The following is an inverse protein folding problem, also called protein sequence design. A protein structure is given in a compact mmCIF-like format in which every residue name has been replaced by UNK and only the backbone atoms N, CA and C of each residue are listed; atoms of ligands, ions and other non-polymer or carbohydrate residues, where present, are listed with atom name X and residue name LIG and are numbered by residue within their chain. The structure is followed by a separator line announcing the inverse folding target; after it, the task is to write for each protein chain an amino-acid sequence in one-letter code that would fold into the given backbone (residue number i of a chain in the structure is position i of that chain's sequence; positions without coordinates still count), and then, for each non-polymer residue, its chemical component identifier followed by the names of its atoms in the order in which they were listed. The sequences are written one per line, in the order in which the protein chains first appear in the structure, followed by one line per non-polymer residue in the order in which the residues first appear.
data_IF_754601125114
#
_entry.id   IF_754601125114
#
_cell.length_a   1.000
_cell.length_b   1.000
_cell.length_c   1.000
_cell.angle_alpha   90.00
_cell.angle_beta   90.00
_cell.angle_gamma   90.00
#
_symmetry.space_group_name_H-M   'P 1'
#
loop_
_entity.id
_entity.type
_entity.pdbx_description
1 polymer ?
#
# COMPACT_ATOMS: atom_id res chain seq x y z
N UNK A 1 -7.78 8.15 7.83
CA UNK A 1 -6.41 7.89 6.49
C UNK A 1 -7.68 6.80 5.60
N UNK A 2 -8.34 6.23 6.99
CA UNK A 2 -9.09 4.57 6.16
C UNK A 2 -10.04 4.91 5.22
N UNK A 3 -10.72 6.54 5.11
CA UNK A 3 -11.75 6.41 3.93
C UNK A 3 -10.76 6.58 2.16
N UNK A 4 -9.58 6.57 2.21
CA UNK A 4 -9.08 6.33 1.06
C UNK A 4 -8.72 5.05 0.78
N UNK A 5 -8.31 4.21 1.54
CA UNK A 5 -8.08 2.56 1.50
C UNK A 5 -9.79 1.68 1.19
N UNK A 6 -10.94 2.39 1.95
CA UNK A 6 -11.83 1.88 1.33
C UNK A 6 -12.30 2.48 0.12
N UNK A 7 -12.27 3.53 -0.32
CA UNK A 7 -12.19 4.30 -1.47
C UNK A 7 -11.60 3.10 -2.68
N UNK A 8 -10.50 3.10 -2.20
CA UNK A 8 -9.75 1.59 -3.70
C UNK A 8 -10.46 0.42 -3.13
N UNK A 9 -10.74 -0.39 -2.01
CA UNK A 9 -11.34 -1.68 -2.11
C UNK A 9 -12.30 -1.14 -2.54
N UNK A 10 -13.35 -0.39 -2.41
CA UNK A 10 -14.63 -0.70 -3.50
C UNK A 10 -13.89 -0.46 -4.94
N UNK A 11 -13.30 0.51 -5.16
CA UNK A 11 -13.29 0.02 -6.58
C UNK A 11 -12.51 -1.11 -7.32
N UNK A 12 -11.49 -1.83 -6.34
CA UNK A 12 -11.37 -3.33 -6.58
C UNK A 12 -12.19 -4.11 -6.56
N UNK A 13 -13.56 -3.77 -5.80
CA UNK A 13 -14.56 -4.86 -5.19
C UNK A 13 -14.15 -5.98 -4.56
N UNK A 14 -13.07 -4.80 -3.16
CA UNK A 14 -12.67 -5.97 -2.44
C UNK A 14 -12.86 -5.25 -0.88
N UNK A 15 -13.01 -6.04 -0.03
CA UNK A 15 -12.86 -5.72 1.57
C UNK A 15 -11.82 -5.05 1.83
N UNK A 16 -11.70 -4.00 2.68
CA UNK A 16 -10.90 -3.61 3.45
C UNK A 16 -10.42 -4.20 5.13
N UNK A 17 -9.75 -5.13 4.74
CA UNK A 17 -9.78 -5.48 6.43
C UNK A 17 -8.65 -4.61 6.95
N UNK A 18 -7.37 -4.80 6.72
CA UNK A 18 -6.28 -3.85 7.42
C UNK A 18 -5.90 -2.86 6.83
N UNK A 19 -4.61 -2.17 7.13
CA UNK A 19 -4.33 -0.99 6.66
C UNK A 19 -2.70 -1.34 7.12
N UNK A 20 -1.50 -1.05 6.10
CA UNK A 20 -0.19 -1.16 6.83
C UNK A 20 0.06 0.67 6.72
N UNK A 21 0.95 1.33 7.13
CA UNK A 21 1.41 2.61 6.71
C UNK A 21 3.29 2.29 6.98
N UNK A 22 3.28 2.68 5.70
CA UNK A 22 5.00 2.81 5.67
C UNK A 22 4.93 4.31 5.20
N UNK A 23 6.63 4.44 5.57
CA UNK A 23 6.95 5.68 5.28
C UNK A 23 7.59 5.60 4.03
N UNK A 24 7.67 6.52 3.53
CA UNK A 24 7.58 7.01 2.08
C UNK A 24 9.20 6.51 1.94
N UNK A 25 10.61 6.91 2.61
CA UNK A 25 11.72 6.20 2.63
C UNK A 25 11.79 5.28 2.62
N UNK A 26 11.31 4.19 2.94
CA UNK A 26 10.98 2.87 2.99
C UNK A 26 11.20 2.41 1.45
N UNK A 27 9.97 2.74 0.79
CA UNK A 27 9.53 2.51 -0.66
C UNK A 27 10.89 3.64 -1.75
N UNK A 28 11.78 4.63 -1.33
CA UNK A 28 12.96 4.69 -2.05
C UNK A 28 14.12 3.69 -1.64
N UNK A 29 14.16 3.09 -0.29
CA UNK A 29 14.95 2.61 0.02
C UNK A 29 15.48 1.38 -1.18
N UNK A 30 14.18 0.94 -1.21
CA UNK A 30 13.32 -0.37 -2.27
C UNK A 30 13.70 0.12 -3.82
N UNK A 31 14.61 1.05 -3.95
CA UNK A 31 14.40 1.76 -5.45
C UNK A 31 13.20 1.25 -6.27
N UNK A 32 12.39 1.48 -5.16
CA UNK A 32 10.82 1.84 -6.01
C UNK A 32 10.31 3.51 -5.97
N UNK A 33 9.42 3.93 -6.87
CA UNK A 33 8.81 5.30 -6.99
C UNK A 33 7.57 5.44 -5.90
N UNK A 34 6.76 6.75 -5.63
CA UNK A 34 5.80 7.04 -5.23
C UNK A 34 5.20 8.36 -6.31
N UNK A 35 4.32 7.50 -7.39
CA UNK A 35 3.18 8.58 -8.07
C UNK A 35 2.04 8.84 -7.79
N UNK A 36 2.08 10.28 -7.21
CA UNK A 36 0.76 10.63 -6.91
C UNK A 36 -0.32 10.30 -8.16
N UNK A 37 -1.54 9.79 -8.07
CA UNK A 37 -2.59 9.51 -9.13
C UNK A 37 -3.64 9.98 -8.71
N UNK A 38 -3.98 10.84 -7.52
CA UNK A 38 -5.00 11.35 -6.48
C UNK A 38 -6.88 11.13 -7.29
N UNK A 39 -6.64 9.43 -7.23
CA UNK A 39 -7.48 8.80 -7.63
C UNK A 39 -7.61 7.79 -6.48
N UNK A 40 -8.55 7.72 -5.09
CA UNK A 40 -8.87 9.25 -4.75
C UNK A 40 -8.04 10.53 -4.39
N UNK A 41 -8.99 11.63 -3.90
CA UNK A 41 -7.89 12.45 -3.37
C UNK A 41 -7.23 12.13 -2.74
N UNK A 42 -5.18 12.69 -2.70
CA UNK A 42 -4.51 12.23 -1.58
C UNK A 42 -4.06 10.53 -1.59
N UNK A 43 -4.58 9.92 -2.71
CA UNK A 43 -4.31 8.54 -3.42
C UNK A 43 -2.81 8.83 -4.17
N UNK A 44 -1.72 7.67 -3.88
CA UNK A 44 -0.68 7.28 -4.77
C UNK A 44 -0.40 6.08 -4.80
N UNK A 45 0.26 5.57 -6.13
CA UNK A 45 0.99 4.25 -6.30
C UNK A 45 2.42 3.99 -5.92
N UNK A 46 2.66 3.30 -5.59
CA UNK A 46 4.09 2.41 -5.60
C UNK A 46 3.92 2.04 -7.05
N UNK A 47 4.95 2.21 -7.97
CA UNK A 47 5.54 2.44 -8.97
C UNK A 47 6.66 1.69 -9.07
N UNK A 48 7.39 1.12 -10.37
CA UNK A 48 8.34 0.34 -10.44
C UNK A 48 9.42 -0.68 -10.50
N UNK A 49 8.01 -1.34 -9.71
CA UNK A 49 8.24 -2.84 -9.73
C UNK A 49 8.87 -3.68 -10.92
N UNK A 50 9.55 -4.68 -10.39
CA UNK A 50 10.38 -5.34 -11.23
C UNK A 50 9.70 -6.18 -12.60
N UNK A 51 9.78 -6.79 -13.34
CA UNK A 51 8.75 -7.62 -14.12
C UNK A 51 8.76 -8.97 -13.68
N UNK A 52 10.06 -9.43 -12.98
CA UNK A 52 9.98 -10.71 -12.12
C UNK A 52 9.27 -10.86 -10.97
N UNK A 53 8.19 -11.90 -10.85
CA UNK A 53 7.51 -11.97 -9.66
C UNK A 53 8.31 -12.22 -8.46
N UNK A 54 8.74 -13.07 -8.40
CA UNK A 54 9.70 -13.55 -7.32
C UNK A 54 10.53 -12.44 -6.56
N UNK A 55 10.79 -11.15 -7.67
CA UNK A 55 11.53 -9.81 -6.86
C UNK A 55 10.69 -8.85 -6.63
N UNK A 56 9.08 -9.11 -6.91
CA UNK A 56 7.82 -8.82 -6.60
C UNK A 56 7.15 -8.87 -4.81
N UNK A 57 7.55 -10.29 -4.72
CA UNK A 57 7.19 -10.84 -3.74
C UNK A 57 8.24 -10.53 -2.84
N UNK A 58 9.72 -10.61 -2.79
CA UNK A 58 10.45 -10.03 -1.93
C UNK A 58 10.51 -8.49 -1.74
N UNK A 59 10.53 -7.88 -2.51
CA UNK A 59 10.01 -6.11 -2.09
C UNK A 59 8.54 -6.18 -1.42
N UNK A 60 7.64 -6.22 -1.78
CA UNK A 60 6.47 -6.77 -1.19
C UNK A 60 7.07 -7.06 0.47
N UNK A 61 7.62 -7.90 0.83
CA UNK A 61 7.14 -8.32 1.69
C UNK A 61 8.44 -7.83 2.71
N UNK A 62 9.45 -6.94 2.14
CA UNK A 62 10.16 -5.88 2.57
C UNK A 62 9.55 -4.76 2.88
N UNK A 63 8.68 -4.09 2.21
CA UNK A 63 7.80 -3.13 2.68
C UNK A 63 7.08 -3.49 4.00
N UNK A 64 6.46 -4.70 3.61
CA UNK A 64 5.41 -5.28 4.96
C UNK A 64 6.01 -4.86 6.40
N UNK A 65 7.29 -5.37 6.45
CA UNK A 65 7.83 -5.68 7.44
C UNK A 65 8.63 -4.45 7.50
N UNK A 66 8.69 -2.92 7.33
CA UNK A 66 8.71 -1.52 7.35
C UNK A 66 7.19 -0.68 7.72
N UNK A 67 6.58 -1.88 7.62
CA UNK A 67 5.55 -0.91 7.57
C UNK A 67 4.44 -1.38 8.83
N UNK A 68 3.65 -0.45 9.35
CA UNK A 68 2.86 -0.38 10.83
C UNK A 68 1.63 -0.89 10.36
N UNK A 69 1.39 -2.06 11.26
CA UNK A 69 0.04 -2.63 11.09
C UNK A 69 -1.02 -2.35 12.07
N UNK A 70 -2.12 -1.78 11.23
CA UNK A 70 -3.27 -1.28 11.96
C UNK A 70 -4.64 -2.10 11.48
N UNK A 71 -4.65 -2.91 12.37
CA UNK A 71 -6.21 -3.92 12.09
C UNK A 71 -7.59 -2.99 12.23
N UNK A 72 -8.31 -3.62 11.84
CA UNK A 72 -9.39 -2.74 11.49
C UNK A 72 -10.09 -3.52 12.43
N UNK A 73 -10.82 -3.43 14.07
CA UNK A 73 -11.12 -3.66 14.92
C UNK A 73 -12.49 -3.10 14.60
N UNK A 74 -12.91 -4.87 14.75
CA UNK A 74 -14.76 -4.97 14.44
C UNK A 74 -15.12 -4.13 15.63
N UNK A 75 -16.21 -3.14 15.18
CA UNK A 75 -17.38 -2.55 16.44
C UNK A 75 -17.99 -3.74 17.06
N UNK A 76 -17.81 -3.57 18.49
CA UNK A 76 -18.21 -4.74 19.11
C UNK A 76 -19.52 -4.26 19.39
#
# INVERSE_FOLDING_TARGET
MWRIGEAVAQTSQRVLHARGDVLAKAVFTAELEIRPDNKPKRHAAIVGWPEQKDRQMLLAQQLAVAAELHERTPAR
#
